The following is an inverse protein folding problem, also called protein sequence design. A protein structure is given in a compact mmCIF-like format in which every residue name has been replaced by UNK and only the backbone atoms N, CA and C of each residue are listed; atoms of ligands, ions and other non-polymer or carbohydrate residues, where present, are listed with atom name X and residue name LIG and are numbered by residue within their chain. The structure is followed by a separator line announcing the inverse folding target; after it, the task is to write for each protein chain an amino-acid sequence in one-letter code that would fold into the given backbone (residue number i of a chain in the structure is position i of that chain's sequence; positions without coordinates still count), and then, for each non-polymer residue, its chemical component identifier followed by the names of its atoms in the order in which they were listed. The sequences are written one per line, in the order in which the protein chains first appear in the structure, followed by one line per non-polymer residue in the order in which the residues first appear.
data_IF_843070063444
#
_entry.id   IF_843070063444
#
_cell.length_a   1.000
_cell.length_b   1.000
_cell.length_c   1.000
_cell.angle_alpha   90.00
_cell.angle_beta   90.00
_cell.angle_gamma   90.00
#
_symmetry.space_group_name_H-M   'P 1'
#
loop_
_entity.id
_entity.type
_entity.pdbx_description
1 polymer ?
#
# COMPACT_ATOMS: atom_id res chain seq x y z
N UNK A 1 -3.07 10.24 -0.22
CA UNK A 1 -3.66 8.57 -0.68
C UNK A 1 -3.77 7.70 0.50
N UNK A 2 -4.93 7.15 0.68
CA UNK A 2 -5.55 6.32 2.42
C UNK A 2 -4.19 5.96 2.92
N UNK A 3 -2.86 5.81 2.54
CA UNK A 3 -2.17 5.28 3.37
C UNK A 3 -2.30 5.52 4.90
N UNK A 4 -2.48 6.62 5.37
CA UNK A 4 -2.63 7.24 6.79
C UNK A 4 -3.65 6.73 7.71
N UNK A 5 -5.01 6.34 6.60
CA UNK A 5 -6.04 5.38 7.50
C UNK A 5 -6.32 3.85 7.47
N UNK A 6 -5.13 3.82 6.37
CA UNK A 6 -5.09 2.01 6.37
C UNK A 6 -4.03 2.14 7.63
N UNK A 7 -3.03 2.73 7.70
CA UNK A 7 -1.97 3.11 8.87
C UNK A 7 -2.63 2.45 10.29
N UNK A 8 -3.58 3.60 10.64
CA UNK A 8 -4.41 3.64 11.91
C UNK A 8 -4.77 2.03 12.14
N UNK A 9 -5.39 1.71 10.82
CA UNK A 9 -6.11 0.29 10.70
C UNK A 9 -5.65 -0.70 10.93
N UNK A 10 -4.41 -0.80 10.72
CA UNK A 10 -3.48 -1.65 11.05
C UNK A 10 -2.92 -1.49 12.90
N UNK A 11 -2.93 -1.00 13.13
CA UNK A 11 -2.45 -0.19 14.74
C UNK A 11 -3.62 -0.63 15.33
N UNK A 12 -4.60 -0.07 15.19
CA UNK A 12 -5.70 -0.83 16.32
C UNK A 12 -6.18 -2.75 15.47
N UNK A 13 -5.73 -3.09 15.16
CA UNK A 13 -6.24 -4.62 14.44
C UNK A 13 -5.44 -4.44 15.48
N UNK A 14 -6.53 -6.23 16.23
CA UNK A 14 -5.74 -7.44 17.16
C UNK A 14 -4.72 -8.32 16.11
N UNK A 15 -3.55 -8.45 16.77
CA UNK A 15 -2.44 -9.42 16.19
C UNK A 15 -3.07 -10.86 16.54
N UNK A 16 -3.82 -10.70 17.43
CA UNK A 16 -4.53 -12.38 17.95
C UNK A 16 -5.60 -12.84 16.70
N UNK A 17 -6.12 -11.94 16.02
CA UNK A 17 -6.91 -11.83 14.77
C UNK A 17 -6.51 -12.53 13.66
N UNK A 18 -4.82 -12.61 13.47
CA UNK A 18 -3.91 -12.72 12.02
C UNK A 18 -5.35 -13.21 10.78
N UNK A 19 -5.68 -14.33 11.39
CA UNK A 19 -6.28 -15.30 10.35
C UNK A 19 -7.82 -14.23 9.44
N UNK A 20 -8.41 -13.26 10.47
CA UNK A 20 -9.63 -12.49 10.23
C UNK A 20 -9.20 -11.28 8.75
N UNK A 21 -10.41 -11.03 8.42
CA UNK A 21 -10.07 -10.39 7.05
C UNK A 21 -10.44 -8.42 7.56
N UNK A 22 -9.61 -7.78 7.43
CA UNK A 22 -9.84 -6.55 8.11
C UNK A 22 -9.96 -5.62 6.63
N UNK A 23 -11.01 -4.85 6.52
CA UNK A 23 -11.24 -3.65 5.30
C UNK A 23 -10.06 -2.44 5.46
N UNK A 24 -9.38 -2.77 4.61
CA UNK A 24 -8.41 -1.90 4.30
C UNK A 24 -8.79 -0.94 3.21
N UNK A 25 -8.41 0.73 3.29
CA UNK A 25 -9.10 1.45 2.01
C UNK A 25 -8.05 0.95 0.92
N UNK A 26 -9.03 1.12 -0.71
CA UNK A 26 -8.37 0.62 -1.48
C UNK A 26 -7.18 2.17 -1.73
N UNK A 27 -6.28 1.99 -2.47
CA UNK A 27 -5.24 2.68 -2.46
C UNK A 27 -5.00 2.48 -4.16
N UNK A 28 -5.92 3.23 -4.68
CA UNK A 28 -6.04 3.21 -6.35
C UNK A 28 -5.61 5.10 -6.55
N UNK A 29 -5.84 5.10 -7.77
CA UNK A 29 -5.51 6.47 -8.11
C UNK A 29 -6.11 7.35 -8.22
N UNK A 30 -7.94 7.12 -8.38
CA UNK A 30 -8.81 7.73 -7.98
C UNK A 30 -8.95 8.14 -6.48
N UNK A 31 -9.30 9.32 -5.86
CA UNK A 31 -9.33 10.15 -4.65
C UNK A 31 -10.14 10.19 -4.06
N UNK A 32 -11.19 9.68 -4.81
CA UNK A 32 -12.61 9.54 -4.15
C UNK A 32 -13.06 8.26 -3.42
N UNK A 33 -12.28 7.30 -4.47
CA UNK A 33 -12.50 5.56 -3.92
C UNK A 33 -12.40 5.52 -2.51
N UNK A 34 -13.87 4.71 -1.95
CA UNK A 34 -13.91 4.76 -0.26
C UNK A 34 -13.96 3.17 -0.35
N UNK A 35 -13.56 2.40 -1.58
CA UNK A 35 -13.54 0.73 -1.39
C UNK A 35 -13.03 0.33 -0.55
N UNK A 36 -13.22 -1.15 0.47
CA UNK A 36 -12.77 -1.98 0.80
C UNK A 36 -11.68 -2.92 0.41
N UNK A 37 -11.00 -3.48 0.52
CA UNK A 37 -9.82 -4.53 0.56
C UNK A 37 -9.39 -5.55 1.39
N UNK A 38 -10.26 -6.28 1.50
CA UNK A 38 -10.33 -7.07 2.49
C UNK A 38 -9.02 -8.40 3.27
N UNK A 39 -8.19 -8.25 3.81
CA UNK A 39 -6.75 -8.59 3.81
C UNK A 39 -6.89 -9.13 5.24
N UNK A 40 -5.50 -10.63 5.73
CA UNK A 40 -5.56 -10.52 7.06
C UNK A 40 -4.61 -9.33 7.53
N UNK A 41 -4.37 -8.99 8.50
CA UNK A 41 -3.61 -7.96 9.19
C UNK A 41 -1.89 -8.25 8.60
N UNK A 42 -1.40 -9.62 8.99
CA UNK A 42 -0.31 -10.18 8.20
C UNK A 42 0.04 -9.96 6.62
N UNK A 43 -1.07 -10.32 6.15
CA UNK A 43 -0.89 -10.16 4.67
C UNK A 43 -0.92 -8.88 4.06
N UNK A 44 -1.31 -7.72 4.34
CA UNK A 44 -1.62 -6.24 4.51
C UNK A 44 -0.51 -5.40 5.09
N UNK A 45 0.27 -6.07 6.00
CA UNK A 45 1.59 -5.45 6.79
C UNK A 45 2.61 -6.12 5.97
N UNK A 46 2.48 -7.19 5.04
CA UNK A 46 3.79 -7.40 3.98
C UNK A 46 3.70 -7.13 3.32
N UNK A 47 2.49 -6.98 2.23
CA UNK A 47 2.06 -6.58 0.81
C UNK A 47 2.74 -4.56 0.65
N UNK A 48 2.95 -3.83 1.98
CA UNK A 48 3.07 -2.87 2.27
C UNK A 48 4.13 -2.70 2.85
N UNK A 49 5.06 -3.92 3.39
CA UNK A 49 5.89 -3.46 3.99
C UNK A 49 7.11 -2.86 3.12
N UNK A 50 6.89 -2.37 1.71
CA UNK A 50 7.68 -1.44 1.11
C UNK A 50 7.20 -0.09 0.86
N UNK A 51 7.62 0.98 0.71
CA UNK A 51 7.00 2.07 1.22
C UNK A 51 6.11 2.83 -0.12
N UNK A 52 6.65 2.06 -1.22
CA UNK A 52 5.97 2.60 -2.67
C UNK A 52 5.16 1.28 -3.41
N UNK A 53 4.72 0.60 -2.27
CA UNK A 53 3.83 -0.64 -2.89
C UNK A 53 2.46 0.08 -2.35
N UNK A 54 1.03 -0.18 -2.94
CA UNK A 54 -0.06 0.27 -2.99
C UNK A 54 -1.29 -0.94 -3.10
N UNK A 55 -1.86 -1.19 -2.29
CA UNK A 55 -2.72 -2.26 -2.44
C UNK A 55 -4.36 -1.64 -2.90
N UNK A 56 -4.57 -2.15 -3.76
CA UNK A 56 -5.69 -1.76 -5.28
C UNK A 56 -7.25 -2.69 -4.63
N UNK A 57 -8.00 -2.09 -5.08
CA UNK A 57 -8.75 -2.95 -5.37
C UNK A 57 -9.26 -3.95 -6.77
N UNK A 58 -9.80 -5.32 -6.89
CA UNK A 58 -9.43 -5.78 -8.36
C UNK A 58 -10.33 -5.40 -9.18
N UNK A 59 -9.07 -5.27 -10.65
CA UNK A 59 -9.78 -4.28 -11.63
C UNK A 59 -9.78 -2.51 -11.45
N UNK A 60 -9.64 -2.02 -10.22
CA UNK A 60 -9.35 -0.76 -10.33
C UNK A 60 -7.74 -0.18 -10.46
N UNK A 61 -7.88 0.93 -11.43
CA UNK A 61 -6.66 1.89 -12.22
C UNK A 61 -5.67 2.01 -11.20
N UNK A 62 -4.44 1.54 -11.77
CA UNK A 62 -3.24 2.16 -11.27
C UNK A 62 -2.88 3.42 -12.20
N UNK A 63 -2.60 4.00 -11.44
CA UNK A 63 -1.70 5.51 -12.29
C UNK A 63 -0.61 4.97 -12.84
N UNK A 64 -0.56 6.20 -14.06
CA UNK A 64 0.63 5.83 -15.11
C UNK A 64 1.51 5.35 -15.26
N UNK A 65 2.15 5.99 -13.80
CA UNK A 65 3.58 5.74 -13.22
C UNK A 65 3.79 4.40 -12.45
N UNK A 66 3.08 3.90 -12.41
CA UNK A 66 2.86 2.43 -11.20
C UNK A 66 3.06 1.21 -12.13
N UNK A 67 3.83 -0.06 -11.59
CA UNK A 67 3.80 -0.90 -12.24
C UNK A 67 2.80 -2.01 -11.49
N UNK A 68 1.64 -2.89 -11.91
CA UNK A 68 1.50 -4.02 -11.30
C UNK A 68 2.69 -4.63 -10.84
N UNK A 69 2.57 -5.75 -9.87
CA UNK A 69 3.34 -6.85 -9.30
C UNK A 69 2.79 -7.42 -8.75
N UNK A 70 1.51 -7.68 -8.55
CA UNK A 70 0.58 -9.01 -8.38
C UNK A 70 -0.80 -8.50 -8.89
N UNK A 71 -1.72 -9.53 -8.89
CA UNK A 71 -3.20 -9.29 -9.32
C UNK A 71 -3.58 -10.83 -8.84
N UNK A 72 -5.35 -11.03 -7.66
CA UNK A 72 -5.66 -11.90 -7.48
C UNK A 72 -7.05 -11.60 -7.46
N UNK A 73 -7.83 -12.26 -7.39
CA UNK A 73 -9.49 -11.96 -7.05
C UNK A 73 -9.86 -10.91 -5.69
N UNK A 74 -8.94 -11.06 -5.46
CA UNK A 74 -8.93 -10.48 -3.48
C UNK A 74 -8.42 -8.94 -3.86
N UNK A 75 -7.26 -8.70 -4.56
CA UNK A 75 -6.90 -7.13 -4.93
C UNK A 75 -5.36 -7.57 -5.71
N UNK A 76 -5.05 -5.96 -6.35
CA UNK A 76 -3.79 -5.84 -6.75
C UNK A 76 -2.95 -5.27 -6.08
N UNK A 77 -1.59 -5.35 -6.10
CA UNK A 77 -0.28 -4.80 -5.92
C UNK A 77 0.22 -4.45 -6.71
N UNK A 78 0.81 -2.86 -6.91
CA UNK A 78 0.91 -1.92 -7.47
C UNK A 78 1.95 -0.94 -6.75
N UNK A 79 3.17 -0.65 -7.59
CA UNK A 79 4.93 -0.28 -7.09
C UNK A 79 4.15 1.06 -7.79
N UNK A 80 4.48 2.10 -6.89
CA UNK A 80 5.18 3.79 -7.67
C UNK A 80 6.76 3.60 -8.01
N UNK A 81 7.23 5.12 -8.57
CA UNK A 81 7.97 5.22 -8.62
C UNK A 81 8.53 5.88 -7.21
N UNK A 82 10.04 5.13 -6.43
CA UNK A 82 10.70 5.94 -5.94
C UNK A 82 11.19 6.79 -5.93
N UNK A 83 10.39 8.17 -5.37
CA UNK A 83 11.93 9.15 -5.14
C UNK A 83 12.59 8.67 -4.54
N UNK A 84 14.01 9.30 -5.45
CA UNK A 84 15.55 9.05 -5.32
C UNK A 84 15.58 10.12 -4.36
N UNK A 85 15.41 10.09 -3.33
CA UNK A 85 15.77 11.27 -2.32
C UNK A 85 17.31 11.01 -2.08
N UNK A 86 17.56 11.76 -2.48
CA UNK A 86 19.25 12.20 -2.14
C UNK A 86 19.34 12.68 -1.26
N UNK A 87 19.53 11.98 0.03
CA UNK A 87 20.56 12.98 1.22
C UNK A 87 21.65 12.19 2.06
N UNK A 88 22.46 12.20 1.47
CA UNK A 88 23.83 11.40 1.93
C UNK A 88 24.33 13.19 1.82
N UNK A 89 25.50 13.96 2.58
CA UNK A 89 25.95 15.17 2.37
C UNK A 89 26.86 14.88 1.29
N UNK A 90 26.93 16.06 0.31
CA UNK A 90 27.90 15.72 -0.54
C UNK A 90 29.30 16.58 0.66
N UNK A 91 30.10 15.61 0.63
CA UNK A 91 31.05 16.23 1.26
C UNK A 91 32.13 16.77 0.13
N UNK A 92 32.38 18.30 0.06
CA UNK A 92 32.89 18.93 -0.83
C UNK A 92 34.62 18.30 0.17
N UNK A 93 35.28 17.66 -1.21
CA UNK A 93 36.73 17.83 -1.08
C UNK A 93 37.31 18.70 -1.43
N UNK A 94 38.08 19.42 -0.54
CA UNK A 94 39.41 20.35 -0.23
C UNK A 94 40.54 19.67 -0.94
#
# INVERSE_FOLDING_TARGET
MFRDVNERISTVADRSLDESKIGFVCECFDRSCVQKVYLALMEYESLRGQPDHFVIAPGHTAAPYQRLIEANDRFALVQGRRSRTKSGPLQLAS
#
